data_IF_635758421265
#
_entry.id   IF_635758421265
#
_cell.length_a   1.000
_cell.length_b   1.000
_cell.length_c   1.000
_cell.angle_alpha   90.00
_cell.angle_beta   90.00
_cell.angle_gamma   90.00
#
_symmetry.space_group_name_H-M   'P 1'
#
loop_
_entity.id
_entity.type
_entity.pdbx_description
1 polymer ?
#
# COMPACT_ATOMS: atom_id res chain seq x y z
N UNK A 1 -0.71 20.75 14.36
CA UNK A 1 0.64 19.89 14.81
C UNK A 1 1.83 20.53 13.97
N UNK A 2 2.66 21.02 15.41
CA UNK A 2 3.86 21.75 14.63
C UNK A 2 5.11 20.37 14.45
N UNK A 3 5.36 20.69 13.34
CA UNK A 3 6.37 19.57 12.90
C UNK A 3 7.23 19.57 13.94
N UNK A 4 7.56 18.51 14.74
CA UNK A 4 8.70 18.36 15.60
C UNK A 4 9.94 18.21 14.82
N UNK A 5 11.04 19.15 14.88
CA UNK A 5 12.30 19.09 14.20
C UNK A 5 13.28 18.38 14.67
N UNK A 6 13.70 16.75 14.73
CA UNK A 6 14.48 16.50 15.42
C UNK A 6 16.23 16.96 15.20
N UNK A 7 16.45 18.10 16.18
CA UNK A 7 17.91 18.19 15.92
C UNK A 7 19.20 17.30 16.64
N UNK A 8 19.97 17.73 15.77
CA UNK A 8 21.48 17.34 16.19
C UNK A 8 22.96 18.09 16.55
N UNK A 9 23.16 17.56 17.40
CA UNK A 9 24.80 18.77 17.62
C UNK A 9 25.77 17.75 17.08
N UNK A 10 27.17 18.53 16.91
CA UNK A 10 27.80 17.46 15.99
C UNK A 10 29.23 18.44 16.00
N UNK A 11 30.64 17.20 16.43
CA UNK A 11 31.81 18.48 16.38
C UNK A 11 32.52 17.61 15.18
N UNK A 12 33.23 18.34 14.41
CA UNK A 12 33.75 17.46 13.49
C UNK A 12 35.30 18.14 13.32
N UNK A 13 36.16 17.25 13.50
CA UNK A 13 37.73 17.30 12.56
C UNK A 13 37.84 17.91 11.48
N UNK A 14 38.96 18.69 10.81
CA UNK A 14 39.36 18.47 9.83
C UNK A 14 40.23 17.72 9.34
N UNK A 15 40.78 17.24 10.00
CA UNK A 15 42.09 16.04 9.69
C UNK A 15 41.47 14.80 9.71
N UNK A 16 41.54 13.79 9.02
CA UNK A 16 41.11 12.43 9.04
C UNK A 16 41.99 11.70 9.89
N UNK A 17 42.03 10.94 10.73
CA UNK A 17 42.31 9.73 11.37
C UNK A 17 42.02 8.66 11.34
N UNK A 18 43.07 7.84 10.80
CA UNK A 18 42.86 6.21 10.64
C UNK A 18 42.71 5.50 11.89
N UNK A 19 41.46 4.95 12.06
CA UNK A 19 41.09 4.31 12.73
C UNK A 19 39.91 4.79 14.10
N UNK A 20 40.09 6.25 13.73
CA UNK A 20 39.13 6.74 14.95
C UNK A 20 38.46 6.38 15.55
N UNK A 21 37.45 6.20 16.35
CA UNK A 21 36.16 5.89 16.82
C UNK A 21 35.25 6.97 17.48
N UNK A 22 34.52 7.44 16.70
CA UNK A 22 33.62 8.74 17.29
C UNK A 22 32.57 7.70 18.09
N UNK A 23 32.28 9.15 19.37
CA UNK A 23 31.57 8.65 20.25
C UNK A 23 29.86 9.45 19.91
N UNK A 24 28.71 8.83 20.34
CA UNK A 24 27.67 9.02 19.68
C UNK A 24 27.00 9.36 20.67
N UNK A 25 25.75 10.27 21.14
CA UNK A 25 24.68 10.00 21.89
C UNK A 25 23.60 9.96 21.33
N UNK A 26 22.58 8.50 21.42
CA UNK A 26 21.13 9.31 21.22
C UNK A 26 19.92 9.14 22.08
N UNK A 27 19.66 10.51 21.83
CA UNK A 27 18.48 11.15 23.16
C UNK A 27 17.14 11.04 22.55
N UNK A 28 16.81 10.65 20.97
CA UNK A 28 15.51 10.41 20.70
C UNK A 28 14.57 10.21 21.39
N UNK A 29 14.56 8.85 22.44
CA UNK A 29 13.75 8.39 23.10
C UNK A 29 13.42 9.05 24.28
N UNK A 30 14.12 10.38 24.57
CA UNK A 30 13.73 11.15 25.79
C UNK A 30 12.75 12.55 25.26
N UNK A 31 11.69 12.54 25.68
CA UNK A 31 10.54 13.63 25.24
C UNK A 31 11.16 15.01 26.34
N UNK A 32 11.90 15.00 27.09
CA UNK A 32 11.98 16.76 27.65
C UNK A 32 13.28 16.86 27.99
N UNK A 33 13.88 18.23 27.63
CA UNK A 33 14.64 18.51 27.55
C UNK A 33 15.87 18.31 28.83
N UNK A 34 15.12 18.13 29.43
CA UNK A 34 15.95 18.03 31.32
C UNK A 34 16.24 16.32 31.24
N UNK A 35 15.62 15.48 30.74
CA UNK A 35 15.73 13.97 30.33
C UNK A 35 17.18 13.79 29.56
N UNK A 36 17.04 14.86 28.40
CA UNK A 36 18.03 14.52 27.05
C UNK A 36 19.53 15.06 27.79
N UNK A 37 19.50 16.07 29.02
CA UNK A 37 20.56 16.68 29.48
C UNK A 37 21.02 15.38 30.40
N UNK A 38 20.43 15.15 31.33
CA UNK A 38 20.47 13.86 32.09
C UNK A 38 21.13 12.65 31.55
N UNK A 39 20.53 12.53 30.29
CA UNK A 39 20.95 10.87 29.43
C UNK A 39 22.33 11.27 29.11
N UNK A 40 22.29 12.47 28.37
CA UNK A 40 23.85 12.90 28.37
C UNK A 40 24.68 12.54 28.91
N UNK A 41 24.82 13.59 30.01
CA UNK A 41 25.46 14.04 31.22
C UNK A 41 26.04 12.52 31.95
N UNK A 42 24.87 11.43 31.87
CA UNK A 42 24.91 9.62 32.62
C UNK A 42 25.53 8.78 31.55
N UNK A 43 26.16 9.99 30.55
CA UNK A 43 26.35 8.60 29.48
C UNK A 43 25.26 7.50 28.89
N UNK A 44 24.25 7.91 29.00
CA UNK A 44 23.11 7.10 28.87
C UNK A 44 22.99 6.97 27.26
N UNK A 45 23.48 5.95 26.74
CA UNK A 45 22.98 5.61 25.11
C UNK A 45 24.15 5.82 24.40
N UNK A 46 25.40 6.18 24.95
CA UNK A 46 26.77 6.38 24.13
C UNK A 46 26.73 5.02 23.49
N UNK A 47 27.22 5.51 22.37
CA UNK A 47 27.38 4.60 21.34
C UNK A 47 29.24 4.79 20.59
N UNK A 48 30.12 4.00 20.33
CA UNK A 48 31.54 4.07 19.83
C UNK A 48 31.29 3.51 18.79
N UNK A 49 31.58 3.89 17.37
CA UNK A 49 31.63 3.84 16.17
C UNK A 49 32.43 3.79 15.10
N UNK A 50 32.97 3.19 14.48
CA UNK A 50 34.21 3.42 13.26
C UNK A 50 33.21 4.34 12.18
N UNK A 51 33.71 5.26 11.84
CA UNK A 51 33.33 5.72 10.88
C UNK A 51 33.60 5.20 9.35
N UNK A 52 34.15 4.27 9.21
CA UNK A 52 34.30 3.24 8.06
C UNK A 52 33.60 2.18 8.24
N UNK A 53 32.81 1.90 9.10
CA UNK A 53 31.84 1.26 8.61
C UNK A 53 30.43 2.34 8.12
N UNK A 54 30.12 2.89 8.14
CA UNK A 54 29.19 4.19 7.31
C UNK A 54 29.55 3.65 5.84
N UNK A 55 30.35 3.78 5.16
CA UNK A 55 30.99 3.33 3.92
C UNK A 55 30.00 2.31 3.30
N UNK A 56 30.12 1.69 4.34
CA UNK A 56 29.53 -0.04 3.65
C UNK A 56 28.15 -0.17 3.29
N UNK A 57 27.08 1.39 3.52
CA UNK A 57 25.82 1.50 3.57
C UNK A 57 25.71 2.29 2.59
N UNK A 58 24.91 2.72 1.51
CA UNK A 58 24.79 3.37 0.22
C UNK A 58 24.60 5.00 1.10
N UNK A 59 25.23 5.55 0.36
CA UNK A 59 25.57 7.31 0.53
C UNK A 59 25.50 7.42 2.38
N UNK A 60 26.45 6.22 2.89
CA UNK A 60 27.03 6.86 4.08
C UNK A 60 26.08 7.09 5.16
N UNK A 61 25.07 6.95 5.76
CA UNK A 61 24.68 7.74 6.55
C UNK A 61 25.20 7.63 8.21
N UNK A 62 24.87 8.30 8.78
CA UNK A 62 25.46 8.30 10.22
C UNK A 62 24.97 6.96 11.28
N UNK A 63 25.39 5.73 10.88
CA UNK A 63 24.85 5.20 11.33
C UNK A 63 25.29 4.21 12.68
N UNK A 64 26.04 4.56 13.38
CA UNK A 64 26.62 4.81 14.55
C UNK A 64 25.70 3.29 15.70
N UNK A 65 24.76 3.22 15.73
CA UNK A 65 23.33 2.52 16.43
C UNK A 65 23.63 0.95 16.14
N UNK A 66 24.05 0.89 14.67
CA UNK A 66 23.73 -0.59 14.06
C UNK A 66 25.11 -1.48 14.86
N UNK A 67 24.54 -2.80 15.00
CA UNK A 67 25.57 -3.82 15.10
C UNK A 67 26.21 -4.15 13.77
N UNK A 68 27.63 -5.14 14.66
CA UNK A 68 28.48 -5.29 13.12
C UNK A 68 27.99 -6.02 11.99
N UNK A 69 27.07 -6.62 12.51
CA UNK A 69 25.90 -7.82 11.72
C UNK A 69 25.43 -7.45 10.23
N UNK A 70 24.80 -6.12 10.74
CA UNK A 70 24.10 -5.18 9.61
C UNK A 70 24.85 -4.87 8.78
N UNK A 71 25.88 -4.47 9.16
CA UNK A 71 27.11 -4.09 7.90
C UNK A 71 27.27 -5.15 7.22
N UNK A 72 27.55 -5.98 7.91
CA UNK A 72 27.62 -7.62 7.25
C UNK A 72 27.26 -7.96 5.92
N UNK A 73 25.62 -7.32 6.33
CA UNK A 73 24.87 -7.74 5.24
C UNK A 73 25.11 -6.72 3.78
N UNK A 74 24.94 -5.92 4.12
CA UNK A 74 25.84 -4.75 2.91
C UNK A 74 26.98 -5.25 1.97
N UNK A 75 28.28 -5.77 3.28
CA UNK A 75 29.01 -6.19 2.49
C UNK A 75 28.93 -7.42 1.02
N UNK A 76 27.99 -8.22 1.32
CA UNK A 76 27.53 -9.12 0.66
C UNK A 76 26.88 -8.20 -1.34
N UNK A 77 26.70 -7.05 -0.93
CA UNK A 77 26.49 -6.49 -1.91
C UNK A 77 24.89 -7.23 -3.04
N UNK A 78 24.25 -7.30 -2.19
CA UNK A 78 22.90 -8.02 -3.11
C UNK A 78 21.66 -6.97 -2.62
N UNK A 79 20.91 -6.46 -4.04
CA UNK A 79 19.78 -5.86 -2.74
C UNK A 79 18.88 -5.96 -4.03
N UNK A 80 17.79 -4.99 -3.89
CA UNK A 80 16.16 -5.19 -4.39
C UNK A 80 16.49 -5.24 -6.27
N UNK A 81 17.36 -4.60 -5.97
CA UNK A 81 17.58 -3.68 -7.50
C UNK A 81 18.33 -4.84 -8.37
N UNK A 82 18.84 -5.83 -7.71
CA UNK A 82 19.50 -6.94 -8.90
C UNK A 82 18.36 -8.17 -8.89
N UNK A 83 17.27 -8.08 -8.62
CA UNK A 83 15.90 -8.80 -8.48
C UNK A 83 14.95 -8.09 -9.28
N UNK A 84 14.56 -6.60 -9.65
CA UNK A 84 13.69 -6.51 -9.68
C UNK A 84 13.93 -4.71 -9.97
N UNK A 85 13.14 -4.16 -11.36
CA UNK A 85 13.11 -3.13 -11.44
C UNK A 85 11.97 -1.95 -11.17
N UNK A 86 11.90 -0.73 -10.37
CA UNK A 86 11.58 -0.16 -9.51
C UNK A 86 11.45 0.97 -10.70
N UNK A 87 9.81 1.29 -11.28
CA UNK A 87 9.63 1.99 -11.83
C UNK A 87 8.31 3.09 -11.06
N UNK A 88 8.49 4.21 -11.22
CA UNK A 88 7.50 5.47 -10.99
C UNK A 88 6.36 5.61 -12.20
N UNK A 89 5.25 5.92 -11.90
CA UNK A 89 4.37 5.99 -12.84
C UNK A 89 3.74 7.28 -13.29
N UNK A 90 2.59 7.22 -13.66
CA UNK A 90 1.94 8.93 -14.62
C UNK A 90 1.68 9.57 -13.27
N UNK A 91 2.06 10.63 -13.38
CA UNK A 91 1.56 12.19 -12.78
C UNK A 91 0.56 12.63 -13.84
N UNK A 92 -0.15 12.62 -13.17
CA UNK A 92 -1.33 13.68 -14.16
C UNK A 92 -1.22 14.89 -13.96
N UNK A 93 -0.94 16.04 -13.24
CA UNK A 93 -0.26 17.09 -13.19
C UNK A 93 -1.98 17.31 -13.22
N UNK A 94 -2.95 17.06 -13.25
CA UNK A 94 -4.33 17.72 -13.32
C UNK A 94 -5.57 16.63 -12.82
N UNK A 95 -5.30 16.06 -11.29
CA UNK A 95 -6.12 15.40 -10.63
C UNK A 95 -7.64 15.34 -11.33
N UNK A 96 -7.71 16.73 -10.64
CA UNK A 96 -9.32 17.30 -11.24
C UNK A 96 -9.92 17.14 -12.27
N UNK A 97 -9.28 17.12 -13.64
CA UNK A 97 -9.42 16.49 -14.80
C UNK A 97 -9.36 15.05 -15.56
N UNK A 98 -8.33 14.38 -14.75
CA UNK A 98 -7.76 13.28 -15.02
C UNK A 98 -8.17 11.77 -14.64
N UNK A 99 -8.56 12.13 -13.04
CA UNK A 99 -8.58 11.39 -12.25
C UNK A 99 -10.19 11.40 -11.42
N UNK A 100 -11.11 10.38 -11.21
CA UNK A 100 -12.02 10.28 -10.79
C UNK A 100 -12.08 8.71 -9.69
N UNK A 101 -12.81 8.69 -8.52
CA UNK A 101 -13.36 7.59 -7.75
C UNK A 101 -14.23 6.64 -8.69
N UNK A 102 -13.71 5.64 -8.87
CA UNK A 102 -14.50 4.37 -10.14
C UNK A 102 -16.24 4.61 -9.67
N UNK A 103 -16.74 4.84 -8.72
CA UNK A 103 -18.53 5.20 -8.72
C UNK A 103 -18.58 6.27 -9.16
N UNK A 104 -17.85 7.49 -9.42
CA UNK A 104 -18.17 8.79 -10.33
C UNK A 104 -18.54 8.81 -12.21
N UNK A 105 -17.73 7.44 -12.37
CA UNK A 105 -18.14 7.10 -13.75
C UNK A 105 -19.14 5.67 -13.99
N UNK A 106 -19.44 5.64 -15.47
CA UNK A 106 -20.35 4.67 -16.08
C UNK A 106 -19.71 3.62 -15.56
N UNK A 107 -19.48 2.16 -14.99
CA UNK A 107 -19.10 1.09 -15.01
C UNK A 107 -18.61 0.93 -16.03
N UNK A 108 -19.64 0.59 -17.15
CA UNK A 108 -19.27 0.29 -18.95
C UNK A 108 -18.02 0.69 -19.28
N UNK A 109 -18.08 2.22 -18.79
CA UNK A 109 -16.94 3.31 -19.44
C UNK A 109 -15.45 2.97 -19.42
N UNK A 110 -15.24 2.09 -18.01
CA UNK A 110 -14.26 1.54 -17.22
C UNK A 110 -13.78 0.28 -18.23
N UNK A 111 -12.09 0.47 -18.53
CA UNK A 111 -11.78 -0.59 -19.03
C UNK A 111 -10.97 -1.10 -18.20
N UNK A 112 -11.40 -2.71 -17.63
CA UNK A 112 -11.04 -3.51 -17.13
C UNK A 112 -10.74 -4.86 -17.76
N UNK A 113 -9.37 -5.37 -17.63
CA UNK A 113 -8.92 -6.55 -18.69
C UNK A 113 -7.59 -5.99 -19.36
N UNK A 114 -7.76 -4.92 -19.48
CA UNK A 114 -6.58 -4.21 -20.29
C UNK A 114 -5.24 -4.74 -20.55
N UNK A 115 -4.64 -5.20 -21.29
CA UNK A 115 -3.22 -5.86 -20.87
C UNK A 115 -2.16 -5.13 -21.57
N UNK A 116 -2.56 -3.66 -21.81
CA UNK A 116 -1.57 -2.85 -22.86
C UNK A 116 -1.84 -1.35 -23.11
N UNK A 117 -0.90 -0.51 -23.41
CA UNK A 117 -1.53 0.72 -23.75
C UNK A 117 -1.80 0.43 -25.33
N UNK A 118 -1.72 -0.20 -26.05
CA UNK A 118 -2.77 -0.60 -27.27
C UNK A 118 -3.65 -0.76 -27.68
N UNK A 119 -3.94 -1.63 -26.23
CA UNK A 119 -5.46 -1.90 -26.50
C UNK A 119 -6.12 -0.32 -26.07
N UNK A 120 -6.13 0.60 -25.34
CA UNK A 120 -6.53 1.47 -24.91
C UNK A 120 -6.41 2.39 -26.23
N UNK A 121 -6.24 2.15 -27.93
CA UNK A 121 -6.62 2.95 -28.70
C UNK A 121 -7.42 2.36 -29.72
N UNK A 122 -8.44 3.57 -29.75
CA UNK A 122 -9.84 3.06 -30.10
C UNK A 122 -10.70 2.50 -29.56
N UNK A 123 -10.48 2.60 -28.17
CA UNK A 123 -11.16 1.82 -26.88
C UNK A 123 -12.27 2.61 -26.65
N UNK A 124 -13.54 1.90 -26.33
CA UNK A 124 -14.67 2.17 -25.99
C UNK A 124 -14.93 2.99 -25.07
N UNK A 125 -13.74 2.47 -24.23
CA UNK A 125 -13.30 2.86 -22.58
C UNK A 125 -12.61 4.15 -22.67
N UNK A 126 -13.00 4.99 -21.23
CA UNK A 126 -12.43 6.19 -21.69
C UNK A 126 -11.43 6.08 -20.34
N UNK A 127 -11.91 5.55 -19.55
CA UNK A 127 -11.52 5.87 -18.44
C UNK A 127 -10.52 4.03 -17.53
N UNK A 128 -9.64 3.91 -16.53
CA UNK A 128 -9.11 2.94 -16.79
C UNK A 128 -8.70 2.64 -15.23
N UNK A 129 -8.42 1.60 -14.50
CA UNK A 129 -8.10 0.95 -13.01
C UNK A 129 -6.58 1.92 -12.55
N UNK A 130 -6.40 2.59 -11.93
CA UNK A 130 -5.48 3.30 -11.48
C UNK A 130 -5.11 3.07 -10.21
N UNK A 131 -3.71 3.01 -9.46
CA UNK A 131 -2.84 2.12 -8.24
C UNK A 131 -2.17 4.26 -7.84
N UNK A 132 -3.04 4.38 -6.88
CA UNK A 132 -2.56 5.65 -6.53
C UNK A 132 -1.53 6.01 -5.38
N UNK A 133 -1.59 4.68 -4.53
CA UNK A 133 -0.90 4.28 -3.29
C UNK A 133 -1.90 4.95 -2.45
N UNK A 134 -2.06 5.29 -0.96
CA UNK A 134 -2.80 5.70 -0.36
C UNK A 134 -2.63 5.36 1.17
N UNK A 135 -3.61 5.11 1.79
CA UNK A 135 -3.18 4.80 3.27
C UNK A 135 -2.55 3.31 3.88
N UNK A 136 -1.86 3.32 4.46
CA UNK A 136 -1.00 2.09 5.19
C UNK A 136 -2.10 1.10 4.97
N UNK A 137 -1.64 0.48 4.36
CA UNK A 137 -2.63 -0.81 3.89
C UNK A 137 -1.60 -2.03 2.86
N UNK A 138 -0.73 -3.42 3.42
CA UNK A 138 -0.16 -4.53 2.91
C UNK A 138 -1.24 -5.27 2.49
N UNK A 139 -0.33 -6.06 1.39
CA UNK A 139 -0.95 -7.14 0.62
C UNK A 139 -2.27 -6.88 -0.61
N UNK A 140 -2.85 -6.08 -0.72
CA UNK A 140 -3.90 -6.11 -1.53
C UNK A 140 -3.83 -4.34 -1.50
N UNK A 141 -3.97 -3.96 -2.87
CA UNK A 141 -4.13 -2.45 -2.95
C UNK A 141 -5.42 -1.31 -2.88
N UNK A 142 -5.05 -0.38 -2.50
CA UNK A 142 -6.16 0.91 -2.52
C UNK A 142 -6.77 1.02 -3.66
N UNK A 143 -7.81 0.30 -4.08
CA UNK A 143 -7.97 0.24 -5.57
C UNK A 143 -9.94 0.96 -5.79
N UNK A 144 -9.42 2.40 -5.32
CA UNK A 144 -10.24 3.56 -5.37
C UNK A 144 -10.55 4.45 -6.81
N UNK A 145 -9.52 4.27 -7.96
CA UNK A 145 -9.36 5.36 -8.39
C UNK A 145 -9.26 4.99 -10.30
N UNK A 146 -9.66 5.59 -10.95
CA UNK A 146 -10.14 5.15 -12.71
C UNK A 146 -9.20 6.79 -13.13
N UNK A 147 -8.08 6.91 -14.21
CA UNK A 147 -7.45 7.39 -14.90
C UNK A 147 -8.48 7.60 -16.35
N UNK A 148 -8.55 8.47 -16.62
CA UNK A 148 -8.43 8.88 -18.44
C UNK A 148 -7.08 8.71 -18.82
N UNK A 149 -7.40 7.76 -19.91
CA UNK A 149 -5.99 7.15 -20.73
C UNK A 149 -6.28 6.64 -22.13
N UNK A 150 -7.69 7.19 -22.24
CA UNK A 150 -8.23 6.36 -23.42
C UNK A 150 -6.76 7.10 -24.84
N UNK A 151 -6.97 6.61 -26.04
CA UNK A 151 -5.95 6.71 -27.21
C UNK A 151 -4.63 7.05 -25.88
N UNK A 152 -3.87 5.83 -25.25
CA UNK A 152 -2.65 5.77 -25.10
C UNK A 152 -2.39 7.52 -24.51
N UNK A 153 -3.48 7.83 -23.47
CA UNK A 153 -3.40 8.81 -22.94
C UNK A 153 -3.27 10.00 -23.28
N UNK A 154 -3.69 10.16 -24.67
CA UNK A 154 -3.92 11.65 -25.42
C UNK A 154 -3.74 12.61 -24.60
N UNK A 155 -4.51 12.90 -23.83
CA UNK A 155 -5.29 14.45 -23.49
C UNK A 155 -4.73 14.58 -22.20
N UNK A 156 -4.03 13.40 -21.25
CA UNK A 156 -3.13 13.88 -20.77
C UNK A 156 -1.78 14.31 -20.86
N UNK A 157 -1.29 13.78 -22.28
CA UNK A 157 -0.36 13.90 -22.86
C UNK A 157 -0.18 15.28 -23.23
N UNK A 158 -1.20 15.62 -23.96
CA UNK A 158 -1.53 17.34 -24.78
C UNK A 158 -1.46 17.74 -23.18
N UNK A 159 -2.36 18.02 -22.61
CA UNK A 159 -2.48 18.56 -21.44
C UNK A 159 -0.86 18.57 -20.89
N UNK A 160 0.03 18.39 -20.66
CA UNK A 160 1.50 18.08 -19.82
C UNK A 160 2.16 18.85 -21.05
N UNK A 161 2.30 18.84 -22.27
CA UNK A 161 2.72 19.44 -23.25
C UNK A 161 2.08 20.93 -22.93
N UNK A 162 1.07 21.19 -23.06
CA UNK A 162 0.67 22.45 -22.87
C UNK A 162 1.35 23.23 -21.37
N UNK A 163 1.25 22.49 -20.45
CA UNK A 163 1.38 23.11 -19.22
C UNK A 163 3.05 23.47 -18.82
N UNK A 164 3.73 22.49 -19.53
CA UNK A 164 5.36 22.35 -19.53
C UNK A 164 5.76 23.13 -21.25
N UNK A 165 5.60 24.28 -21.48
CA UNK A 165 6.12 24.22 -22.73
C UNK A 165 7.45 23.90 -23.17
N UNK A 166 8.35 23.88 -21.84
CA UNK A 166 9.10 23.91 -22.27
C UNK A 166 9.93 21.96 -22.27
N UNK A 167 9.22 21.33 -22.15
CA UNK A 167 9.60 19.50 -22.42
C UNK A 167 9.40 19.96 -23.54
N UNK A 168 10.37 18.63 -24.58
CA UNK A 168 10.52 18.34 -25.77
C UNK A 168 9.41 17.05 -26.01
N UNK A 169 8.73 16.30 -24.98
CA UNK A 169 8.14 15.09 -24.65
C UNK A 169 7.20 15.39 -23.54
N UNK A 170 5.99 14.23 -23.75
CA UNK A 170 5.39 13.96 -22.00
C UNK A 170 6.20 13.46 -21.15
N UNK A 171 7.20 12.35 -21.40
CA UNK A 171 7.82 11.45 -20.71
C UNK A 171 8.51 11.59 -19.44
N UNK A 172 8.55 13.01 -19.65
CA UNK A 172 8.99 12.94 -18.06
C UNK A 172 8.08 13.19 -16.54
N UNK A 173 6.64 13.05 -17.81
CA UNK A 173 5.46 13.40 -16.55
C UNK A 173 4.71 12.00 -16.59
N UNK A 174 4.52 11.29 -17.47
CA UNK A 174 3.59 10.12 -18.23
C UNK A 174 4.96 9.14 -18.32
N UNK A 175 5.77 9.10 -17.22
CA UNK A 175 6.86 8.08 -17.22
C UNK A 175 6.18 6.81 -17.55
N UNK A 176 7.31 5.94 -17.80
CA UNK A 176 7.16 4.38 -17.78
C UNK A 176 5.83 3.88 -18.64
N UNK A 177 5.71 4.25 -19.42
CA UNK A 177 4.11 3.66 -19.95
C UNK A 177 4.17 2.27 -20.24
N UNK A 178 5.81 1.78 -21.17
CA UNK A 178 5.46 0.56 -21.57
C UNK A 178 5.48 -0.42 -19.93
N UNK A 179 5.33 -0.11 -18.71
CA UNK A 179 5.01 -0.61 -17.82
C UNK A 179 3.85 -0.98 -17.11
N UNK A 180 2.94 0.05 -17.58
CA UNK A 180 1.58 -0.06 -17.22
C UNK A 180 0.81 -1.38 -17.92
N UNK A 181 -0.42 -1.71 -17.03
CA UNK A 181 -1.00 -2.92 -16.91
C UNK A 181 -0.04 -3.91 -16.81
N UNK A 182 1.05 -4.36 -16.31
CA UNK A 182 1.85 -5.28 -16.03
C UNK A 182 1.59 -5.35 -14.39
N UNK A 183 1.69 -6.75 -14.19
CA UNK A 183 1.66 -7.21 -12.89
C UNK A 183 2.93 -6.37 -11.87
N UNK A 184 2.58 -6.49 -10.45
CA UNK A 184 4.09 -5.81 -9.88
C UNK A 184 3.90 -5.68 -8.59
N UNK A 185 4.57 -5.41 -8.07
CA UNK A 185 4.28 -5.13 -6.19
C UNK A 185 4.46 -3.53 -6.11
N UNK A 186 3.31 -2.38 -5.72
CA UNK A 186 3.46 -1.10 -5.60
C UNK A 186 3.47 -1.21 -3.70
N UNK A 187 4.11 0.39 -3.52
CA UNK A 187 4.06 1.21 -2.32
C UNK A 187 3.32 2.15 -2.34
N UNK A 188 3.37 3.13 -1.14
CA UNK A 188 3.09 4.73 -1.35
C UNK A 188 4.48 5.24 -1.11
N UNK A 189 4.77 5.91 -2.09
CA UNK A 189 5.51 6.78 -2.27
C UNK A 189 6.21 7.68 -0.69
N UNK A 190 5.14 8.38 -0.26
CA UNK A 190 5.13 9.43 0.70
C UNK A 190 4.17 8.90 1.64
N UNK A 191 4.91 8.28 3.00
CA UNK A 191 4.14 7.66 4.25
C UNK A 191 4.92 8.42 5.34
N UNK A 192 3.69 8.46 6.18
CA UNK A 192 4.17 9.11 7.52
C UNK A 192 4.19 7.86 8.66
N UNK A 193 3.92 6.57 8.52
CA UNK A 193 4.28 5.46 9.20
C UNK A 193 5.27 4.20 7.95
N UNK A 194 5.17 3.23 8.58
CA UNK A 194 5.91 1.99 8.14
C UNK A 194 5.84 1.68 6.66
N UNK A 195 6.95 1.52 6.40
CA UNK A 195 6.31 0.69 4.60
C UNK A 195 5.27 -0.59 4.42
N UNK A 196 4.62 0.08 3.62
CA UNK A 196 3.64 -1.35 3.07
C UNK A 196 3.86 -1.85 1.71
N UNK A 197 3.85 -3.26 1.17
CA UNK A 197 3.98 -3.67 -0.60
C UNK A 197 2.53 -3.98 -0.20
N UNK A 198 2.07 -4.03 -1.41
CA UNK A 198 0.93 -4.60 -2.19
C UNK A 198 1.06 -5.20 -3.62
N UNK A 199 0.45 -6.55 -3.68
CA UNK A 199 0.42 -6.86 -5.00
C UNK A 199 -0.55 -6.32 -6.01
N UNK A 200 -0.33 -5.86 -7.46
CA UNK A 200 -1.59 -5.41 -8.18
C UNK A 200 -1.22 -6.36 -9.42
N UNK A 201 -2.39 -6.87 -9.71
CA UNK A 201 -2.23 -7.80 -11.04
C UNK A 201 -1.83 -6.63 -12.23
N UNK A 202 -2.34 -7.60 -13.50
CA UNK A 202 -2.00 -6.72 -14.88
C UNK A 202 -3.36 -6.37 -15.15
N UNK A 203 -3.43 -5.20 -15.90
CA UNK A 203 -4.84 -4.06 -16.49
C UNK A 203 -4.92 -3.09 -15.04
N UNK A 204 -3.68 -2.76 -14.69
CA UNK A 204 -3.88 -1.20 -14.00
C UNK A 204 -2.80 -0.35 -14.69
N UNK A 205 -3.19 0.79 -14.76
CA UNK A 205 -2.14 1.97 -14.51
C UNK A 205 -1.35 2.42 -13.41
N UNK A 206 -0.32 2.69 -13.14
CA UNK A 206 0.19 3.07 -11.73
C UNK A 206 0.38 4.63 -11.62
N UNK A 207 0.57 5.03 -10.63
CA UNK A 207 1.10 6.68 -9.92
C UNK A 207 2.09 6.68 -9.72
N UNK A 208 2.76 7.96 -10.00
CA UNK A 208 3.83 8.05 -9.92
C UNK A 208 4.26 8.52 -7.68
N UNK A 209 3.19 8.47 -7.18
CA UNK A 209 2.96 8.63 -5.76
C UNK A 209 2.61 6.96 -5.57
N UNK A 210 2.46 6.00 -6.45
CA UNK A 210 2.27 4.39 -6.08
C UNK A 210 3.34 4.12 -7.20
N UNK A 211 4.49 3.88 -6.75
CA UNK A 211 5.71 3.36 -7.64
C UNK A 211 5.76 1.60 -7.69
N UNK A 212 6.17 0.76 -8.29
CA UNK A 212 6.14 -0.40 -8.54
C UNK A 212 7.20 -0.66 -8.71
N UNK A 213 7.22 -2.11 -8.22
CA UNK A 213 8.95 -2.61 -8.21
C UNK A 213 7.71 -4.10 -9.71
N UNK A 214 9.04 -4.44 -10.47
CA UNK A 214 8.53 -5.31 -11.42
C UNK A 214 9.71 -6.64 -11.52
N UNK A 215 9.17 -7.98 -10.90
CA UNK A 215 10.13 -8.94 -10.56
C UNK A 215 9.53 -9.62 -11.49
N UNK A 216 10.31 -10.81 -12.38
CA UNK A 216 10.20 -11.72 -13.23
C UNK A 216 10.14 -13.53 -12.34
N UNK A 217 11.16 -13.25 -11.18
CA UNK A 217 11.15 -14.49 -10.37
C UNK A 217 10.95 -14.37 -9.13
N UNK A 218 9.70 -15.04 -8.48
CA UNK A 218 9.07 -14.92 -6.99
C UNK A 218 9.13 -14.24 -6.25
N UNK A 219 7.74 -13.01 -7.30
CA UNK A 219 7.27 -11.97 -6.87
C UNK A 219 7.24 -11.97 -5.75
N UNK A 220 6.22 -13.03 -4.83
CA UNK A 220 5.39 -13.35 -3.57
C UNK A 220 6.67 -13.26 -2.77
N UNK A 221 8.26 -13.92 -2.83
CA UNK A 221 8.93 -14.03 -1.97
C UNK A 221 9.35 -12.69 -1.60
N UNK A 222 9.75 -11.68 -2.71
CA UNK A 222 10.21 -10.68 -2.47
C UNK A 222 8.76 -9.61 -1.95
N UNK A 223 8.09 -9.78 -2.18
CA UNK A 223 6.70 -8.87 -1.21
C UNK A 223 6.78 -9.08 -0.03
N UNK A 224 6.64 -10.90 0.74
CA UNK A 224 7.25 -11.32 1.51
C UNK A 224 8.35 -11.03 2.28
N UNK A 225 9.16 -10.81 2.05
CA UNK A 225 10.34 -10.04 3.07
C UNK A 225 10.40 -8.61 2.58
N UNK A 226 9.64 -7.47 1.53
CA UNK A 226 9.34 -6.04 1.57
C UNK A 226 7.90 -5.86 2.81
N UNK A 227 7.44 -6.61 3.04
CA UNK A 227 6.28 -6.64 4.62
C UNK A 227 7.01 -6.86 5.86
N UNK A 228 8.36 -7.36 6.04
CA UNK A 228 8.63 -8.03 7.12
C UNK A 228 9.41 -6.33 8.00
N UNK A 229 9.58 -6.36 9.59
CA UNK A 229 10.29 -5.66 9.80
C UNK A 229 12.18 -5.39 9.51
N UNK A 230 12.50 -6.57 9.12
CA UNK A 230 13.69 -6.67 8.19
C UNK A 230 13.80 -5.79 7.36
N UNK A 231 12.85 -5.36 6.14
CA UNK A 231 13.02 -4.46 5.34
C UNK A 231 12.33 -3.08 5.78
N UNK A 232 12.01 -2.83 6.68
CA UNK A 232 11.52 -1.64 7.39
C UNK A 232 12.76 -0.69 8.14
N UNK A 233 13.58 -2.09 8.62
CA UNK A 233 15.12 -1.88 9.44
C UNK A 233 16.09 -0.91 8.29
N UNK A 234 15.99 -1.58 7.06
CA UNK A 234 16.85 -1.33 6.29
C UNK A 234 16.46 0.42 5.49
N UNK A 235 15.03 0.62 5.20
CA UNK A 235 14.49 1.71 4.76
C UNK A 235 14.56 2.52 5.41
N UNK A 236 14.46 2.50 6.97
CA UNK A 236 14.91 3.61 8.15
C UNK A 236 16.39 4.37 7.69
N UNK A 237 17.46 2.99 7.21
CA UNK A 237 18.48 3.90 6.94
C UNK A 237 18.77 4.22 5.94
N UNK A 238 17.87 3.95 4.81
CA UNK A 238 18.31 4.14 3.68
C UNK A 238 17.20 5.38 3.00
N UNK A 239 16.11 4.98 3.42
CA UNK A 239 14.85 6.06 2.90
C UNK A 239 14.58 7.56 4.14
N UNK A 240 15.99 8.34 4.24
CA UNK A 240 15.61 9.31 5.18
C UNK A 240 14.49 9.99 4.80
N UNK A 241 13.56 10.36 5.98
CA UNK A 241 12.67 11.30 5.15
C UNK A 241 11.28 10.89 5.44
N UNK A 242 10.40 11.28 4.67
CA UNK A 242 8.95 10.85 4.33
C UNK A 242 8.62 9.97 2.89
N UNK A 243 9.70 9.61 2.20
CA UNK A 243 9.76 9.19 0.90
C UNK A 243 10.61 7.94 0.69
N UNK A 244 9.82 7.06 0.17
CA UNK A 244 10.51 5.62 -0.14
C UNK A 244 10.09 5.51 -1.84
N UNK A 245 11.27 6.16 -2.30
CA UNK A 245 12.21 6.52 -3.68
C UNK A 245 12.03 5.51 -4.26
N UNK A 246 11.84 5.26 -5.66
CA UNK A 246 12.54 4.35 -6.82
C UNK A 246 13.63 4.25 -6.61
N UNK A 247 14.42 5.35 -6.52
CA UNK A 247 16.17 5.36 -6.39
C UNK A 247 16.49 4.65 -5.16
N UNK A 248 15.94 4.61 -4.01
CA UNK A 248 16.00 3.94 -2.82
C UNK A 248 15.57 2.80 -2.45
N UNK A 249 15.05 2.16 -2.26
CA UNK A 249 14.34 0.92 -2.70
C UNK A 249 15.01 -0.03 -3.25
N UNK A 250 15.46 0.05 -4.27
CA UNK A 250 16.40 -0.78 -4.95
C UNK A 250 17.57 -1.11 -3.73
N UNK A 251 18.45 0.23 -3.41
CA UNK A 251 19.42 0.05 -2.74
C UNK A 251 19.24 -1.01 -1.24
N UNK A 252 17.69 -1.24 -1.37
CA UNK A 252 17.84 -1.80 -0.07
C UNK A 252 18.36 -3.94 0.09
N UNK A 253 19.31 -4.18 0.82
CA UNK A 253 20.13 -5.54 0.98
C UNK A 253 18.57 -6.73 0.26
N UNK A 254 19.13 -7.48 -0.36
CA UNK A 254 18.03 -8.70 -0.99
C UNK A 254 19.10 -9.67 -0.61
N UNK A 255 19.06 -10.81 0.28
CA UNK A 255 19.47 -12.15 0.30
C UNK A 255 18.66 -12.95 -0.53
N UNK A 256 19.68 -13.51 -1.39
CA UNK A 256 18.88 -14.44 -2.88
C UNK A 256 18.79 -16.12 -2.44
N UNK A 257 19.11 -16.34 -1.58
CA UNK A 257 19.74 -17.84 -1.30
C UNK A 257 18.82 -17.81 0.04
N UNK A 258 17.23 -18.57 -0.21
CA UNK A 258 16.23 -18.72 0.46
C UNK A 258 15.38 -19.74 0.28
N UNK A 259 15.54 -20.83 1.10
CA UNK A 259 14.85 -22.21 1.41
C UNK A 259 13.82 -22.37 1.26
N UNK A 260 12.95 -21.59 1.88
CA UNK A 260 11.61 -21.72 2.13
C UNK A 260 10.83 -21.12 1.36
N UNK A 261 11.12 -20.75 0.13
CA UNK A 261 10.31 -19.84 -0.86
C UNK A 261 8.56 -20.65 -1.27
N UNK A 262 8.80 -22.04 -0.99
CA UNK A 262 7.34 -21.95 -1.49
C UNK A 262 6.20 -21.98 0.01
N UNK A 263 6.62 -22.29 0.82
CA UNK A 263 6.14 -21.52 1.90
C UNK A 263 5.54 -20.08 2.23
N UNK A 264 6.91 -19.83 2.06
CA UNK A 264 6.87 -17.65 1.84
C UNK A 264 5.80 -17.41 0.84
N UNK A 265 5.72 -17.91 -0.27
CA UNK A 265 4.83 -18.05 -1.61
C UNK A 265 2.90 -17.92 -0.87
N UNK A 266 3.12 -19.29 -0.45
CA UNK A 266 1.93 -20.16 0.11
C UNK A 266 1.56 -18.79 0.73
N UNK A 267 1.90 -18.61 2.00
CA UNK A 267 1.66 -17.48 3.09
C UNK A 267 1.45 -16.07 2.45
N UNK A 268 2.11 -15.67 1.51
CA UNK A 268 2.11 -14.39 0.78
C UNK A 268 0.34 -14.02 0.31
N UNK A 269 0.35 -15.48 -0.44
CA UNK A 269 -1.26 -15.62 -1.72
C UNK A 269 -2.04 -15.64 -0.46
N UNK A 270 -1.66 -16.24 0.31
CA UNK A 270 -3.04 -16.21 1.62
C UNK A 270 -3.53 -14.60 1.87
N UNK A 271 -1.99 -14.04 2.62
CA UNK A 271 -1.91 -12.58 2.94
C UNK A 271 -2.83 -11.95 1.91
N UNK A 272 -2.75 -11.93 0.97
CA UNK A 272 -3.11 -11.39 -0.49
C UNK A 272 -4.69 -11.71 -0.47
N UNK A 273 -5.21 -12.70 -0.68
CA UNK A 273 -7.02 -13.39 -0.37
C UNK A 273 -7.36 -12.47 0.82
N UNK A 274 -6.82 -13.09 2.02
CA UNK A 274 -7.79 -12.60 3.02
C UNK A 274 -7.94 -10.96 3.13
N UNK A 275 -6.97 -10.02 2.51
CA UNK A 275 -6.77 -9.14 2.69
C UNK A 275 -7.95 -8.25 1.70
N UNK A 276 -8.27 -9.27 0.58
CA UNK A 276 -9.06 -8.62 -0.51
C UNK A 276 -9.89 -9.14 -0.32
N UNK A 277 -10.22 -10.01 0.80
CA UNK A 277 -11.77 -10.38 1.58
C UNK A 277 -12.10 -9.34 2.21
N UNK A 278 -11.51 -9.08 2.71
CA UNK A 278 -11.59 -7.31 3.72
C UNK A 278 -11.60 -6.32 3.06
N UNK A 279 -10.95 -6.21 1.84
CA UNK A 279 -11.61 -5.19 0.67
C UNK A 279 -13.08 -5.33 -0.04
N UNK A 280 -13.07 -6.32 -0.61
CA UNK A 280 -14.54 -6.57 -1.04
C UNK A 280 -15.26 -6.97 -0.03
N UNK A 281 -15.13 -6.72 0.89
CA UNK A 281 -16.31 -6.99 1.92
C UNK A 281 -17.13 -5.32 1.80
N UNK A 282 -16.56 -4.54 1.54
CA UNK A 282 -17.16 -3.20 1.35
C UNK A 282 -17.47 -2.43 0.03
N UNK A 283 -18.94 -1.55 -0.17
CA UNK A 283 -19.19 -0.81 -1.51
C UNK A 283 -17.82 0.10 -1.81
N UNK A 284 -16.89 0.05 -1.24
CA UNK A 284 -15.44 1.04 -1.86
C UNK A 284 -14.87 -0.05 -2.78
N UNK A 285 -15.13 -1.38 -2.55
CA UNK A 285 -14.51 -2.49 -3.87
C UNK A 285 -15.21 -2.45 -5.13
N UNK A 286 -15.01 -1.72 -5.83
CA UNK A 286 -16.08 -2.63 -7.42
C UNK A 286 -15.73 -4.04 -7.38
N UNK A 287 -15.33 -5.15 -7.07
CA UNK A 287 -15.72 -6.32 -6.81
C UNK A 287 -16.74 -6.66 -5.25
N UNK A 288 -17.51 -5.64 -4.68
CA UNK A 288 -18.09 -5.95 -4.10
C UNK A 288 -19.72 -6.42 -4.56
N UNK A 289 -20.17 -7.73 -3.68
CA UNK A 289 -20.89 -8.23 -4.07
C UNK A 289 -22.47 -8.23 -3.76
N UNK A 290 -22.01 -8.53 -1.81
CA UNK A 290 -22.88 -8.37 -1.27
C UNK A 290 -22.66 -7.63 0.25
N UNK A 291 -23.34 -7.13 0.89
CA UNK A 291 -23.26 -6.59 2.34
C UNK A 291 -23.49 -7.80 3.33
N UNK A 292 -22.41 -7.84 4.15
CA UNK A 292 -22.05 -9.27 4.93
C UNK A 292 -22.61 -9.67 6.14
N UNK A 293 -23.82 -8.15 6.62
CA UNK A 293 -24.94 -8.67 7.15
C UNK A 293 -26.01 -9.35 6.91
N UNK A 294 -26.32 -9.30 5.46
CA UNK A 294 -27.22 -10.16 4.83
C UNK A 294 -27.20 -11.80 4.19
N UNK A 295 -27.67 -12.45 5.69
CA UNK A 295 -27.58 -13.55 5.78
C UNK A 295 -28.49 -14.05 6.06
N UNK A 296 -28.80 -15.40 5.86
CA UNK A 296 -30.14 -16.32 6.24
C UNK A 296 -30.00 -16.80 8.28
N UNK A 297 -30.34 -15.54 8.41
CA UNK A 297 -30.70 -15.68 10.07
C UNK A 297 -31.58 -15.02 10.41
N UNK A 298 -31.77 -15.16 11.51
CA UNK A 298 -33.35 -14.38 12.25
C UNK A 298 -33.43 -12.86 12.71
N UNK A 299 -31.93 -12.66 12.85
CA UNK A 299 -31.87 -11.03 13.46
C UNK A 299 -30.38 -10.82 13.23
N UNK A 300 -30.47 -9.21 13.27
CA UNK A 300 -29.00 -8.42 12.63
C UNK A 300 -28.04 -8.76 13.54
N UNK A 301 -28.49 -8.95 15.03
CA UNK A 301 -27.52 -9.41 16.11
C UNK A 301 -26.65 -10.84 15.58
N UNK A 302 -27.46 -11.64 15.47
CA UNK A 302 -26.73 -12.77 14.69
C UNK A 302 -25.95 -12.41 13.86
N UNK A 303 -26.42 -12.31 12.30
CA UNK A 303 -25.51 -11.72 11.51
C UNK A 303 -24.36 -11.22 11.68
N UNK A 304 -24.39 -10.09 12.59
CA UNK A 304 -23.14 -9.16 13.27
C UNK A 304 -22.15 -10.14 13.92
N UNK A 305 -22.71 -10.92 14.77
CA UNK A 305 -21.80 -12.00 15.56
C UNK A 305 -20.93 -12.83 14.79
N UNK A 306 -21.84 -13.45 13.81
CA UNK A 306 -20.91 -13.97 12.38
C UNK A 306 -20.23 -13.63 11.68
N UNK A 307 -20.42 -12.27 11.43
CA UNK A 307 -19.62 -11.35 11.01
C UNK A 307 -18.23 -11.07 11.34
N UNK A 308 -18.45 -10.75 13.04
CA UNK A 308 -17.33 -10.18 13.88
C UNK A 308 -16.51 -11.86 13.66
N UNK A 309 -16.79 -12.79 13.95
CA UNK A 309 -16.17 -14.15 13.85
C UNK A 309 -15.76 -14.31 13.05
N UNK A 310 -16.02 -14.42 11.62
CA UNK A 310 -15.17 -14.20 10.39
C UNK A 310 -14.00 -12.65 10.27
N UNK A 311 -14.35 -11.72 10.73
CA UNK A 311 -13.03 -11.07 10.88
C UNK A 311 -12.30 -11.33 11.68
N UNK A 312 -12.18 -11.74 12.75
CA UNK A 312 -11.59 -12.07 14.04
C UNK A 312 -10.83 -13.06 13.75
N UNK A 313 -10.93 -13.95 12.87
CA UNK A 313 -10.59 -15.43 12.27
C UNK A 313 -9.82 -14.89 10.96
N UNK A 314 -10.21 -14.03 10.33
CA UNK A 314 -9.42 -13.18 9.27
C UNK A 314 -8.16 -12.47 9.50
N UNK A 315 -8.36 -11.83 10.72
CA UNK A 315 -7.28 -10.83 11.40
C UNK A 315 -6.54 -11.76 11.97
N UNK A 316 -7.00 -12.71 13.02
CA UNK A 316 -5.71 -13.39 13.70
C UNK A 316 -4.66 -14.19 12.44
N UNK A 317 -5.43 -14.86 11.75
CA UNK A 317 -4.81 -15.63 10.56
C UNK A 317 -3.81 -14.62 9.83
N UNK A 318 -4.31 -13.31 9.23
CA UNK A 318 -3.39 -12.63 8.69
C UNK A 318 -2.08 -12.34 9.56
N UNK A 319 -2.58 -12.23 10.72
CA UNK A 319 -1.33 -11.86 11.99
C UNK A 319 -0.63 -13.16 12.36
N UNK A 320 -1.19 -14.14 12.68
CA UNK A 320 -0.18 -15.37 12.42
C UNK A 320 0.77 -15.46 11.57
N UNK A 321 0.21 -15.57 10.01
CA UNK A 321 1.40 -15.62 8.86
C UNK A 321 2.15 -14.62 8.92
N UNK A 322 2.20 -12.94 9.47
CA UNK A 322 3.05 -11.92 9.24
C UNK A 322 3.78 -12.45 10.31
N UNK A 323 3.37 -13.02 11.23
CA UNK A 323 4.51 -12.78 12.44
C UNK A 323 5.25 -14.44 11.77
N UNK A 324 5.33 -15.01 11.39
CA UNK A 324 6.04 -16.36 11.05
C UNK A 324 6.36 -16.41 9.89
N UNK A 325 6.48 -15.10 8.82
CA UNK A 325 6.80 -14.36 7.38
C UNK A 325 8.36 -13.75 8.17
N UNK A 326 7.91 -13.15 9.35
CA UNK A 326 9.01 -12.36 9.79
C UNK A 326 10.08 -13.32 10.60
N UNK A 327 9.90 -14.07 10.96
CA UNK A 327 10.78 -15.05 11.69
C UNK A 327 11.93 -15.22 11.02
N UNK A 328 10.94 -15.68 9.72
CA UNK A 328 11.54 -16.67 8.87
C UNK A 328 12.75 -15.29 8.48
N UNK A 329 12.72 -14.33 7.63
CA UNK A 329 13.37 -13.20 7.34
C UNK A 329 14.34 -12.47 8.59
N UNK A 330 14.00 -12.67 9.64
CA UNK A 330 14.94 -12.23 10.86
C UNK A 330 15.92 -13.12 10.54
N UNK A 331 15.45 -14.64 10.96
CA UNK A 331 16.84 -15.91 10.99
C UNK A 331 17.65 -15.96 9.57
N UNK A 332 16.62 -15.59 8.82
CA UNK A 332 17.51 -15.47 7.38
C UNK A 332 18.67 -14.47 6.94
N UNK A 333 18.41 -13.14 7.57
CA UNK A 333 19.49 -12.07 8.20
C UNK A 333 20.56 -12.24 9.20
N UNK A 334 20.18 -13.28 10.01
CA UNK A 334 20.68 -13.63 11.66
C UNK A 334 20.20 -11.96 12.64
N UNK A 335 19.52 -11.26 12.59
CA UNK A 335 18.82 -10.36 13.12
C UNK A 335 17.89 -10.71 14.40
N UNK A 336 17.86 -11.68 15.20
CA UNK A 336 16.98 -12.20 15.93
C UNK A 336 17.85 -11.25 17.60
N UNK A 337 18.48 -10.56 17.84
CA UNK A 337 19.02 -10.13 18.47
C UNK A 337 18.24 -8.19 18.47
N UNK A 338 18.00 -7.94 16.84
CA UNK A 338 17.99 -6.57 16.84
C UNK A 338 16.44 -6.16 16.59
N UNK A 339 15.73 -7.82 16.22
CA UNK A 339 13.99 -7.17 16.26
C UNK A 339 13.41 -9.07 16.16
N UNK A 340 12.00 -8.54 16.69
CA UNK A 340 10.92 -9.34 16.76
C UNK A 340 10.01 -9.55 16.14
N UNK A 341 9.81 -10.98 15.95
CA UNK A 341 8.21 -10.98 14.77
C UNK A 341 6.90 -10.64 15.04
N UNK A 342 6.95 -10.36 16.27
CA UNK A 342 5.06 -10.06 16.71
C UNK A 342 4.88 -8.87 16.01
N UNK A 343 3.73 -8.69 15.55
CA UNK A 343 2.73 -7.98 14.63
C UNK A 343 1.87 -7.21 15.80
N UNK A 344 1.60 -6.26 16.29
CA UNK A 344 1.20 -5.49 16.94
C UNK A 344 -0.22 -4.99 16.38
N UNK A 345 -1.44 -5.15 16.82
CA UNK A 345 -2.90 -4.70 16.50
C UNK A 345 -2.91 -3.73 15.39
N UNK A 346 -2.33 -2.91 15.94
CA UNK A 346 -2.78 -1.58 15.13
C UNK A 346 -2.06 -2.03 13.66
N UNK A 347 -0.96 -2.46 13.52
CA UNK A 347 -0.36 -2.26 12.09
C UNK A 347 -0.79 -3.63 11.47
N UNK A 348 -1.98 -4.34 11.77
CA UNK A 348 -2.44 -5.77 10.88
C UNK A 348 -3.65 -5.02 9.87
N UNK A 349 -3.83 -5.27 8.79
CA UNK A 349 -4.49 -3.91 8.09
C UNK A 349 -5.74 -4.75 7.18
N UNK A 350 -6.04 -5.88 7.80
CA UNK A 350 -7.54 -6.44 7.89
C UNK A 350 -8.57 -6.14 8.98
N UNK A 351 -9.87 -5.23 9.06
CA UNK A 351 -10.39 -5.02 9.56
C UNK A 351 -10.75 -5.64 10.62
N UNK A 352 -10.75 -5.72 12.00
CA UNK A 352 -12.29 -6.27 12.76
C UNK A 352 -13.56 -5.89 12.73
N UNK A 353 -14.38 -6.23 13.11
CA UNK A 353 -15.84 -5.90 12.96
C UNK A 353 -16.12 -4.63 13.88
N UNK A 354 -16.87 -4.11 13.46
CA UNK A 354 -17.35 -2.67 14.48
C UNK A 354 -19.04 -2.23 14.23
N UNK A 355 -19.85 -2.91 15.24
CA UNK A 355 -21.01 -2.79 14.65
C UNK A 355 -21.79 -1.49 14.33
N UNK A 356 -21.15 -0.16 14.67
CA UNK A 356 -21.38 1.17 14.26
C UNK A 356 -21.02 1.50 12.78
N UNK A 357 -19.77 0.78 12.38
CA UNK A 357 -19.65 1.45 11.03
C UNK A 357 -19.98 0.26 9.89
N UNK A 358 -20.50 -0.95 10.48
CA UNK A 358 -21.15 -2.12 9.30
C UNK A 358 -22.29 -2.24 9.38
N UNK A 359 -23.28 -1.64 10.26
CA UNK A 359 -24.15 -0.86 10.51
C UNK A 359 -24.84 0.13 9.52
N UNK A 360 -23.73 1.36 9.55
CA UNK A 360 -23.88 2.57 8.60
C UNK A 360 -23.92 1.96 7.33
N UNK A 361 -23.03 1.05 7.23
CA UNK A 361 -22.64 0.30 5.60
C UNK A 361 -23.74 -0.29 5.46
N UNK A 362 -24.39 -1.24 6.04
CA UNK A 362 -25.89 -2.35 6.07
C UNK A 362 -27.01 -1.16 5.77
N UNK A 363 -26.88 0.56 6.13
CA UNK A 363 -27.78 1.56 5.90
C UNK A 363 -27.35 1.63 4.20
N UNK A 364 -26.13 2.04 3.83
CA UNK A 364 -25.77 2.61 2.88
C UNK A 364 -25.90 1.67 1.69
N UNK A 365 -25.99 0.50 2.23
CA UNK A 365 -26.23 -0.62 1.23
C UNK A 365 -27.57 -0.51 0.91
N UNK A 366 -28.65 -0.50 1.76
CA UNK A 366 -30.08 -0.83 1.43
C UNK A 366 -31.01 0.27 0.85
N UNK A 367 -30.28 1.81 1.25
CA UNK A 367 -30.38 3.10 0.34
C UNK A 367 -29.84 2.71 -1.24
N UNK A 368 -28.63 1.63 -1.58
CA UNK A 368 -28.24 1.80 -2.82
C UNK A 368 -29.18 0.56 -3.35
N UNK A 369 -29.97 -0.51 -2.96
CA UNK A 369 -30.78 -1.18 -3.62
C UNK A 369 -31.87 -0.09 -3.49
N UNK A 370 -32.64 0.78 -2.79
CA UNK A 370 -33.63 1.21 -3.26
C UNK A 370 -33.56 2.44 -4.50
N UNK A 371 -32.44 2.55 -4.32
CA UNK A 371 -32.04 3.07 -6.00
C UNK A 371 -31.78 2.54 -6.79
N UNK A 372 -31.55 1.46 -7.05
CA UNK A 372 -31.23 0.33 -8.05
C UNK A 372 -29.97 -0.04 -8.22
N UNK A 373 -28.90 1.13 -7.45
CA UNK A 373 -27.59 0.04 -7.44
C UNK A 373 -27.49 -1.17 -7.17
N UNK A 374 -27.73 -1.58 -6.28
CA UNK A 374 -27.76 -2.89 -6.21
C UNK A 374 -29.24 -3.61 -5.65
N UNK A 375 -28.96 -5.09 -6.32
CA UNK A 375 -30.20 -6.07 -5.90
C UNK A 375 -30.15 -7.04 -4.76
N UNK A 376 -31.04 -7.40 -4.54
CA UNK A 376 -31.51 -8.47 -3.87
C UNK A 376 -31.16 -9.94 -4.13
N UNK A 377 -31.24 -9.50 -5.89
CA UNK A 377 -31.51 -10.87 -6.60
C UNK A 377 -30.49 -11.18 -7.26
N UNK A 378 -29.51 -10.14 -7.32
CA UNK A 378 -27.92 -10.29 -8.13
C UNK A 378 -26.58 -9.95 -7.51
N UNK A 379 -25.43 -10.60 -8.00
CA UNK A 379 -24.34 -10.37 -6.86
C UNK A 379 -24.03 -8.92 -7.50
N UNK A 380 -23.31 -8.15 -6.91
CA UNK A 380 -22.61 -6.75 -7.43
C UNK A 380 -23.36 -5.70 -7.60
N UNK A 381 -22.92 -4.87 -8.28
CA UNK A 381 -23.51 -3.84 -9.09
C UNK A 381 -24.66 -4.42 -9.76
N UNK A 382 -25.82 -3.91 -9.76
CA UNK A 382 -27.30 -4.20 -10.57
C UNK A 382 -27.17 -3.28 -11.53
N UNK A 383 -27.22 -1.61 -11.18
CA UNK A 383 -27.20 -0.88 -12.30
C UNK A 383 -25.79 0.63 -11.55
N UNK A 384 -24.80 0.92 -12.53
CA UNK A 384 -23.91 1.78 -12.52
C UNK A 384 -24.17 2.56 -13.38
N UNK A 385 -25.03 2.98 -13.96
CA UNK A 385 -25.33 3.71 -15.59
C UNK A 385 -25.44 2.28 -16.58
N UNK A 386 -25.32 3.51 -17.97
CA UNK A 386 -26.12 2.53 -19.15
C UNK A 386 -27.19 2.30 -19.07
N UNK A 387 -27.87 1.23 -19.69
CA UNK A 387 -29.59 0.79 -20.12
C UNK A 387 -29.81 -0.18 -18.46
N UNK A 388 -30.90 0.40 -18.22
CA UNK A 388 -31.83 -0.49 -17.16
C UNK A 388 -32.57 -1.61 -17.45
N UNK A 389 -31.77 -2.73 -16.76
CA UNK A 389 -32.53 -3.74 -16.54
C UNK A 389 -33.21 -4.33 -15.76
N UNK A 390 -34.18 -4.25 -15.77
CA UNK A 390 -35.54 -4.69 -14.71
C UNK A 390 -35.77 -6.14 -14.61
N UNK A 391 -35.03 -6.84 -15.24
CA UNK A 391 -35.23 -8.65 -14.83
C UNK A 391 -34.16 -8.56 -13.59
N UNK A 392 -32.91 -7.97 -12.96
CA UNK A 392 -32.15 -7.92 -12.09
C UNK A 392 -33.15 -7.90 -10.68
N UNK A 393 -34.40 -7.92 -10.71
CA UNK A 393 -35.11 -6.60 -9.47
C UNK A 393 -36.43 -7.06 -9.54
N UNK A 394 -36.27 -8.34 -8.66
CA UNK A 394 -37.68 -9.15 -8.33
C UNK A 394 -37.98 -9.68 -6.62
N UNK A 395 -37.09 -9.58 -5.83
CA UNK A 395 -37.62 -9.49 -4.30
C UNK A 395 -37.95 -7.42 -4.20
N UNK A 396 -37.28 -7.00 -4.74
CA UNK A 396 -37.53 -4.91 -4.23
C UNK A 396 -37.53 -4.81 -5.65
N UNK A 397 -38.17 -3.75 -5.70
CA UNK A 397 -38.44 -2.86 -7.10
C UNK A 397 -38.19 -1.29 -6.96
N UNK A 398 -36.63 -1.00 -7.67
CA UNK A 398 -36.61 0.38 -6.94
C UNK A 398 -37.88 1.44 -7.40
N UNK A 399 -37.83 2.09 -7.16
CA UNK A 399 -38.88 3.46 -7.76
C UNK A 399 -38.34 3.86 -9.02
N UNK A 400 -39.15 4.38 -10.18
CA UNK A 400 -39.15 4.76 -11.53
C UNK A 400 -38.96 6.00 -11.33
N UNK A 401 -39.44 7.01 -10.07
CA UNK A 401 -38.77 8.48 -10.33
C UNK A 401 -37.45 8.57 -9.13
N UNK A 402 -36.99 7.67 -8.66
CA UNK A 402 -35.99 7.96 -7.18
C UNK A 402 -36.60 8.69 -6.03
N UNK A 403 -38.07 8.57 -6.02
CA UNK A 403 -38.41 9.46 -4.83
C UNK A 403 -39.31 8.47 -3.66
N UNK A 404 -38.69 8.16 -3.02
CA UNK A 404 -38.99 7.40 -1.47
C UNK A 404 -40.55 8.23 -0.85
N UNK A 405 -41.91 7.65 -1.11
CA UNK A 405 -42.34 8.25 -0.07
C UNK A 405 -41.88 7.86 1.61
N UNK A 406 -41.39 8.94 2.25
CA UNK A 406 -41.31 8.27 3.56
C UNK A 406 -43.32 8.55 4.42
N UNK A 407 -43.53 7.44 4.55
CA UNK A 407 -45.08 7.26 5.06
C UNK A 407 -45.22 7.35 6.44
N UNK A 408 -44.94 8.58 6.66
CA UNK A 408 -44.97 8.37 8.65
C UNK A 408 -46.31 7.70 9.03
N UNK A 409 -46.76 6.62 9.16
CA UNK A 409 -47.84 6.19 10.05
C UNK A 409 -47.99 6.61 11.13
N UNK A 410 -48.60 7.75 11.32
CA UNK A 410 -49.03 8.31 12.78
C UNK A 410 -50.01 7.66 13.45
N UNK A 411 -49.01 6.90 14.87
CA UNK A 411 -49.43 6.50 16.11
C UNK A 411 -50.80 7.01 16.41
#
# INVERSE_FOLDING_TARGET
GGEVVQTASFVFAKNRIKGYQGKYYRLVNYSIPEDKEKGFLNHANEYIAKQENYQKIPDAPISYHLNPEVYSIFEKRQYIGDVGAAKQGLATSDNNRFLRFWPEINFDKIGFGILGCEKTVDSPSKWFPYIKGGTFRRWYPNKEYVVNYQNNGFEIKAAVMKKYPYLNNPDFVVKNTSAYFHAGITWSDVATGKFSARWVNDGYIFADAGPMLFVQVDPYVKMGYMNTPVFQMFCDLICQGLHYSTGQIPQIPYLQNIEDKNFITASVDENIQLSKEDWDSFETSWDFKKHPLLRNVSTISEAFNQWRTECDDRFNQLKANEEELNRIFIDIYGLQDELTPEVEDKDVTVRKADLQRDIKSLLSYAVGCMFGRYSLDVEGLAYAGGEWDSSKYQSYFPDADNVFPLTVEED
#
